data_IF_058095677733
#
_entry.id   IF_058095677733
#
_cell.length_a   1.000
_cell.length_b   1.000
_cell.length_c   1.000
_cell.angle_alpha   90.00
_cell.angle_beta   90.00
_cell.angle_gamma   90.00
#
_symmetry.space_group_name_H-M   'P 1'
#
loop_
_entity.id
_entity.type
_entity.pdbx_description
1 polymer ?
#
# COMPACT_ATOMS: atom_id res chain seq x y z
N UNK A 1 -14.38 -2.29 4.77
CA UNK A 1 -13.28 -3.02 4.95
C UNK A 1 -11.79 -2.19 4.31
N UNK A 2 -12.13 -1.80 3.40
CA UNK A 2 -10.93 -1.05 2.03
C UNK A 2 -10.85 0.23 2.75
N UNK A 3 -12.17 0.43 2.84
CA UNK A 3 -12.38 1.84 2.93
C UNK A 3 -12.24 2.63 3.97
N UNK A 4 -11.61 1.65 5.65
CA UNK A 4 -11.11 1.79 6.36
C UNK A 4 -9.75 1.59 6.54
N UNK A 5 -8.98 0.93 5.57
CA UNK A 5 -7.56 0.95 5.63
C UNK A 5 -7.19 2.64 4.95
N UNK A 6 -7.87 2.58 4.01
CA UNK A 6 -7.48 3.92 3.08
C UNK A 6 -7.74 5.21 4.28
N UNK A 7 -8.70 5.36 5.00
CA UNK A 7 -8.77 5.83 5.66
C UNK A 7 -7.47 6.18 6.66
N UNK A 8 -7.45 5.10 7.01
CA UNK A 8 -5.78 5.02 8.45
C UNK A 8 -4.72 5.43 7.58
N UNK A 9 -4.05 5.06 6.09
CA UNK A 9 -3.21 5.44 5.77
C UNK A 9 -3.31 6.75 5.34
N UNK A 10 -4.36 7.61 5.02
CA UNK A 10 -4.22 8.97 4.58
C UNK A 10 -4.22 9.78 5.85
N UNK A 11 -4.25 9.30 6.99
CA UNK A 11 -4.03 9.92 8.06
C UNK A 11 -2.29 9.17 8.79
N UNK A 12 -1.65 8.90 8.44
CA UNK A 12 -1.02 8.33 8.62
C UNK A 12 0.35 8.84 7.73
N UNK A 13 -0.08 8.83 6.80
CA UNK A 13 1.16 9.29 5.31
C UNK A 13 0.58 10.34 4.73
N UNK A 14 -0.73 10.46 4.74
CA UNK A 14 -0.86 12.23 3.86
C UNK A 14 -0.82 12.11 2.44
N UNK A 15 -1.62 12.56 1.87
CA UNK A 15 -1.47 13.11 0.47
C UNK A 15 -1.64 12.05 -0.51
N UNK A 16 -2.64 10.55 0.09
CA UNK A 16 -1.79 9.33 -1.29
C UNK A 16 -3.19 8.96 -1.79
N UNK A 17 -3.30 8.65 -3.12
CA UNK A 17 -3.94 8.62 -3.87
C UNK A 17 -4.26 6.94 -3.83
N UNK A 18 -5.63 6.49 -4.28
CA UNK A 18 -6.28 5.37 -4.26
C UNK A 18 -6.18 4.67 -6.07
N UNK A 19 -6.59 3.52 -6.03
CA UNK A 19 -7.01 3.03 -7.27
C UNK A 19 -5.95 3.41 -8.61
N UNK A 20 -7.04 4.13 -9.37
CA UNK A 20 -6.27 4.32 -10.90
C UNK A 20 -5.26 5.34 -10.26
N UNK A 21 -3.95 5.55 -10.92
CA UNK A 21 -2.76 6.04 -10.67
C UNK A 21 -3.06 7.60 -11.88
N UNK A 22 -3.15 8.57 -11.08
CA UNK A 22 -3.16 9.94 -11.88
C UNK A 22 -2.50 10.24 -12.68
N UNK A 23 -2.63 11.19 -13.83
CA UNK A 23 -1.32 11.96 -14.67
C UNK A 23 -0.32 12.67 -13.96
N UNK A 24 -1.24 13.12 -13.03
CA UNK A 24 -0.63 14.22 -12.08
C UNK A 24 -1.02 13.78 -10.65
N UNK A 25 -0.17 14.94 -9.79
CA UNK A 25 0.89 15.27 -9.44
C UNK A 25 2.19 15.17 -10.35
N UNK A 26 3.26 15.08 -10.67
CA UNK A 26 4.54 14.28 -10.66
C UNK A 26 5.03 13.48 -9.52
N UNK A 27 5.09 13.74 -8.65
CA UNK A 27 5.42 13.25 -7.58
C UNK A 27 4.03 13.28 -6.68
N UNK A 28 4.23 11.59 -6.99
CA UNK A 28 2.97 11.15 -5.69
C UNK A 28 3.21 9.42 -5.18
N UNK A 29 2.56 9.41 -4.32
CA UNK A 29 2.27 7.98 -3.49
C UNK A 29 0.37 7.35 -4.18
N UNK A 30 0.59 6.20 -4.38
CA UNK A 30 -0.91 5.53 -4.99
C UNK A 30 -0.58 4.62 -4.34
N UNK A 31 -1.56 3.78 -3.69
CA UNK A 31 -1.88 2.23 -2.94
C UNK A 31 -3.57 2.13 -3.50
N UNK A 32 -2.95 0.82 -4.44
CA UNK A 32 -4.04 0.08 -4.19
C UNK A 32 -4.56 -1.12 -4.18
N UNK A 33 -5.71 -0.90 -2.94
CA UNK A 33 -6.03 -2.29 -1.99
C UNK A 33 -7.16 -3.03 -2.54
N UNK A 34 -7.04 -4.15 -2.84
CA UNK A 34 -7.71 -5.63 -3.56
C UNK A 34 -8.13 -6.61 -2.66
N UNK A 35 -9.15 -7.32 -2.51
CA UNK A 35 -9.39 -8.37 -1.79
C UNK A 35 -9.48 -9.76 -2.79
N UNK A 36 -8.49 -10.38 -2.51
CA UNK A 36 -7.69 -11.53 -2.82
C UNK A 36 -9.02 -12.97 -3.00
N UNK A 37 -9.78 -12.86 -1.61
CA UNK A 37 -10.84 -13.84 -1.82
C UNK A 37 -10.65 -14.90 -1.07
N UNK A 38 -9.18 -15.23 -0.47
CA UNK A 38 -8.52 -15.61 0.10
C UNK A 38 -8.49 -16.10 1.69
N UNK A 39 -9.24 -16.75 2.17
CA UNK A 39 -9.04 -16.94 3.95
C UNK A 39 -7.92 -18.34 4.15
N UNK A 40 -7.14 -17.62 5.28
CA UNK A 40 -5.98 -18.56 5.23
C UNK A 40 -6.33 -19.44 6.51
N UNK A 41 -7.59 -18.98 7.14
CA UNK A 41 -7.59 -19.92 8.42
C UNK A 41 -9.00 -20.70 8.21
N UNK A 42 -9.85 -21.22 7.35
CA UNK A 42 -11.32 -21.04 6.99
C UNK A 42 -11.52 -20.40 7.87
N UNK A 43 -11.60 -19.07 8.14
CA UNK A 43 -12.15 -18.22 9.12
C UNK A 43 -13.21 -17.32 8.04
N UNK A 44 -14.35 -17.15 8.47
CA UNK A 44 -15.00 -16.34 7.42
C UNK A 44 -14.72 -14.89 7.72
N UNK A 45 -14.19 -14.83 9.32
CA UNK A 45 -14.02 -13.26 9.60
C UNK A 45 -12.43 -12.74 9.15
N UNK A 46 -11.87 -13.52 8.67
CA UNK A 46 -10.39 -13.44 8.30
C UNK A 46 -9.89 -13.01 6.53
N UNK A 47 -9.06 -11.80 6.32
CA UNK A 47 -8.99 -11.90 4.75
C UNK A 47 -7.81 -11.58 4.74
N UNK A 48 -7.18 -12.00 3.62
CA UNK A 48 -6.00 -11.13 2.97
C UNK A 48 -6.29 -10.60 1.42
N UNK A 49 -5.79 -9.51 2.14
CA UNK A 49 -5.78 -8.14 1.21
C UNK A 49 -4.80 -8.38 0.42
N UNK A 50 -4.28 -7.58 -0.87
CA UNK A 50 -3.35 -7.77 -1.64
C UNK A 50 -3.32 -5.68 -1.16
N UNK A 51 -2.00 -5.62 -0.97
CA UNK A 51 -1.56 -3.88 -1.16
C UNK A 51 -0.43 -3.52 -2.09
N UNK A 52 -0.90 -2.96 -3.38
CA UNK A 52 -0.12 -2.15 -4.49
C UNK A 52 0.62 -0.67 -4.20
N UNK A 53 1.71 -0.98 -3.78
CA UNK A 53 2.39 0.56 -3.77
C UNK A 53 3.14 1.34 -4.35
N UNK A 54 2.47 2.03 -4.84
CA UNK A 54 3.06 2.81 -6.45
C UNK A 54 3.69 3.99 -6.00
N UNK A 55 5.44 4.23 -6.17
CA UNK A 55 5.79 5.46 -5.99
C UNK A 55 6.31 6.42 -6.85
N UNK A 56 5.98 7.40 -7.19
CA UNK A 56 6.45 8.40 -8.64
C UNK A 56 6.82 9.58 -7.99
N UNK A 57 7.88 9.89 -8.65
CA UNK A 57 8.82 11.16 -8.30
C UNK A 57 9.68 11.22 -9.91
N UNK A 58 10.26 12.63 -9.86
CA UNK A 58 11.03 13.19 -10.73
C UNK A 58 12.75 12.85 -10.39
N UNK A 59 12.74 12.61 -9.13
CA UNK A 59 14.10 12.16 -8.24
C UNK A 59 14.24 10.73 -8.21
N UNK A 60 15.36 9.91 -8.83
CA UNK A 60 15.38 8.83 -8.83
C UNK A 60 15.56 8.30 -7.12
N UNK A 61 16.15 9.09 -6.55
CA UNK A 61 16.80 9.20 -4.77
C UNK A 61 15.81 9.56 -4.10
N UNK A 62 14.55 10.13 -4.58
CA UNK A 62 13.35 10.41 -3.44
C UNK A 62 12.51 9.37 -4.21
N UNK A 63 12.50 9.07 -5.15
CA UNK A 63 11.52 7.81 -5.24
C UNK A 63 11.73 6.36 -4.32
N UNK A 64 13.27 6.13 -4.54
CA UNK A 64 13.42 4.89 -3.57
C UNK A 64 13.47 5.28 -2.14
N UNK A 65 13.80 6.47 -1.51
CA UNK A 65 14.12 6.90 -0.14
C UNK A 65 12.19 6.58 0.41
N UNK A 66 11.44 7.09 -0.46
CA UNK A 66 9.99 7.41 -0.38
C UNK A 66 9.40 5.56 -0.16
N UNK A 67 9.73 5.31 -1.46
CA UNK A 67 9.52 3.58 -1.18
C UNK A 67 9.75 3.11 -0.58
N UNK A 68 11.34 3.04 0.36
CA UNK A 68 11.72 2.48 1.79
C UNK A 68 11.19 3.13 3.15
N UNK A 69 10.92 4.50 2.71
CA UNK A 69 10.26 4.85 4.06
C UNK A 69 8.80 4.50 4.42
N UNK A 70 8.06 4.60 2.92
CA UNK A 70 6.71 3.92 3.44
C UNK A 70 6.53 2.71 3.52
N UNK A 71 7.56 1.75 2.54
CA UNK A 71 7.24 0.35 2.94
C UNK A 71 7.74 0.27 4.69
N UNK A 72 8.69 0.32 4.71
CA UNK A 72 8.88 0.42 6.29
C UNK A 72 8.05 0.30 7.12
N UNK A 73 7.35 1.50 6.89
CA UNK A 73 6.27 1.91 7.69
C UNK A 73 4.90 1.06 8.23
N UNK A 74 4.87 0.76 6.58
CA UNK A 74 3.82 -0.36 6.41
C UNK A 74 3.80 -1.39 7.00
N UNK A 75 5.39 -2.14 6.79
CA UNK A 75 5.72 -2.95 7.63
C UNK A 75 5.44 -3.65 9.09
N UNK A 76 5.98 -2.23 9.77
CA UNK A 76 5.92 -2.03 10.68
C UNK A 76 4.03 -1.52 11.61
N UNK A 77 3.50 -1.84 10.79
CA UNK A 77 2.10 -1.70 11.34
C UNK A 77 1.38 -2.86 10.97
N UNK A 78 1.17 -3.36 12.33
CA UNK A 78 0.47 -4.87 12.63
C UNK A 78 -0.13 -5.09 13.92
N UNK A 79 -1.06 -5.66 14.57
CA UNK A 79 -1.68 -5.92 15.70
C UNK A 79 -2.14 -4.93 16.32
N UNK A 80 -3.02 -4.14 14.87
CA UNK A 80 -3.66 -2.96 15.59
C UNK A 80 -5.41 -3.20 15.02
N UNK A 81 -5.89 -2.40 15.80
CA UNK A 81 -7.23 -1.79 15.96
C UNK A 81 -7.98 -1.04 14.76
N UNK A 82 -8.36 -1.21 13.80
CA UNK A 82 -8.95 0.23 12.14
C UNK A 82 -10.51 -0.25 12.31
N UNK A 83 -10.85 0.63 12.95
CA UNK A 83 -12.39 0.67 12.68
C UNK A 83 -12.79 -0.18 13.74
N UNK A 84 -13.73 -1.45 13.32
CA UNK A 84 -14.29 -2.50 13.50
C UNK A 84 -13.42 -3.56 13.05
N UNK A 85 -11.97 -3.68 12.92
CA UNK A 85 -11.47 -4.65 12.15
C UNK A 85 -10.48 -4.97 13.07
N UNK A 86 -9.42 -5.71 12.65
CA UNK A 86 -8.17 -5.94 13.74
C UNK A 86 -7.29 -6.16 12.22
N UNK A 87 -6.05 -5.38 11.89
CA UNK A 87 -5.26 -5.64 10.95
C UNK A 87 -4.32 -6.22 11.95
N UNK A 88 -4.08 -7.62 11.04
CA UNK A 88 -3.21 -8.67 12.06
C UNK A 88 -1.10 -8.39 11.52
N UNK A 89 -1.14 -8.37 10.69
CA UNK A 89 -0.04 -7.97 9.45
C UNK A 89 0.34 -7.04 8.28
N UNK A 90 1.09 -6.65 7.84
CA UNK A 90 1.43 -6.06 5.95
C UNK A 90 2.56 -6.88 5.71
N UNK A 91 3.13 -7.65 5.08
CA UNK A 91 4.19 -7.89 4.74
C UNK A 91 4.30 -7.92 2.98
N UNK A 92 5.91 -6.99 3.12
CA UNK A 92 6.27 -7.50 1.66
C UNK A 92 6.53 -8.56 0.77
N UNK A 93 5.74 -8.29 -0.38
CA UNK A 93 5.68 -10.16 -1.36
C UNK A 93 6.89 -9.93 -2.36
N UNK A 94 6.75 -8.67 -2.78
CA UNK A 94 7.47 -8.29 -4.23
C UNK A 94 7.90 -6.88 -4.40
N UNK A 95 9.23 -6.77 -4.96
CA UNK A 95 9.11 -5.12 -5.55
C UNK A 95 9.59 -5.71 -7.33
N UNK A 96 8.66 -4.40 -8.05
CA UNK A 96 9.46 -4.77 -9.38
C UNK A 96 10.37 -3.87 -9.60
N UNK A 97 11.27 -3.57 -10.46
CA UNK A 97 12.23 -2.84 -10.73
C UNK A 97 11.97 -1.45 -11.24
N UNK A 98 12.48 -0.55 -10.90
CA UNK A 98 12.35 1.00 -11.35
C UNK A 98 11.85 0.83 -12.97
N UNK A 99 10.58 1.96 -13.22
CA UNK A 99 10.69 2.20 -14.40
C UNK A 99 10.53 3.98 -14.39
N UNK A 100 11.20 3.96 -16.36
CA UNK A 100 11.21 5.82 -16.04
C UNK A 100 10.14 6.01 -16.96
N UNK A 101 9.53 7.11 -17.47
CA UNK A 101 8.21 7.48 -18.26
C UNK A 101 8.68 7.99 -19.13
N UNK A 102 7.78 8.49 -20.43
CA UNK A 102 8.36 9.99 -21.55
C UNK A 102 8.62 10.97 -20.43
N UNK A 103 8.24 11.02 -19.19
CA UNK A 103 8.26 12.62 -18.74
C UNK A 103 9.10 13.28 -17.72
N UNK A 104 9.72 11.65 -17.83
CA UNK A 104 11.30 11.79 -17.22
C UNK A 104 10.90 11.43 -15.42
N UNK A 105 9.82 10.89 -15.50
CA UNK A 105 9.63 10.52 -14.03
C UNK A 105 9.85 9.18 -13.85
N UNK A 106 10.18 9.14 -12.67
CA UNK A 106 11.03 7.33 -12.64
C UNK A 106 9.65 6.87 -11.00
N UNK A 107 9.34 5.41 -11.16
CA UNK A 107 8.43 4.97 -10.22
C UNK A 107 8.81 3.83 -10.00
N UNK A 108 8.11 3.13 -9.21
CA UNK A 108 8.62 1.64 -8.42
C UNK A 108 7.19 1.16 -8.08
N UNK A 109 7.08 -0.16 -8.19
CA UNK A 109 5.45 -0.50 -7.50
C UNK A 109 5.90 -1.97 -6.71
N UNK A 110 5.62 -1.98 -5.19
CA UNK A 110 5.90 -2.84 -4.47
C UNK A 110 4.78 -3.76 -3.98
N UNK A 111 4.26 -4.97 -4.16
CA UNK A 111 3.25 -5.42 -3.33
C UNK A 111 3.75 -6.16 -2.10
N UNK A 112 2.48 -5.91 -1.71
CA UNK A 112 2.49 -6.28 0.01
C UNK A 112 1.25 -6.89 0.41
N UNK A 113 1.44 -8.36 1.38
CA UNK A 113 -0.10 -8.96 2.06
C UNK A 113 -0.31 -8.05 2.95
N UNK A 114 -1.57 -8.06 3.16
CA UNK A 114 -2.42 -8.04 4.03
C UNK A 114 -3.34 -8.90 5.18
N UNK A 115 -2.94 -9.05 6.09
CA UNK A 115 -3.99 -9.90 7.05
C UNK A 115 -4.76 -8.95 7.99
N UNK A 116 -5.90 -8.96 7.92
CA UNK A 116 -6.85 -8.17 8.30
C UNK A 116 -8.25 -8.85 9.01
N UNK A 117 -8.82 -9.02 9.99
CA UNK A 117 -9.82 -9.86 10.91
C UNK A 117 -10.88 -8.58 11.17
N UNK A 118 -12.35 -8.81 10.73
CA UNK A 118 -13.10 -8.21 11.18
C UNK A 118 -13.95 -8.57 12.70
N UNK A 119 -13.63 -8.10 13.39
CA UNK A 119 -14.10 -8.04 15.10
C UNK A 119 -15.42 -8.42 15.41
#
# INVERSE_FOLDING_TARGET
>A
MIKSLEDYFDEKFGNVFYGQIPETPNNLINMNIYDTGRNPYFDTKAHILTLNLYIRDESYENMQKQNEVVGNSLCDTYDISISQYHLVYIKKKSSAEPTRDTKNRYSITSTYEVLIEEV
#
